data_IF_618022050716
#
_entry.id   IF_618022050716
#
_cell.length_a   1.000
_cell.length_b   1.000
_cell.length_c   1.000
_cell.angle_alpha   90.00
_cell.angle_beta   90.00
_cell.angle_gamma   90.00
#
_symmetry.space_group_name_H-M   'P 1'
#
loop_
_entity.id
_entity.type
_entity.pdbx_description
1 polymer ?
#
# COMPACT_ATOMS: atom_id res chain seq x y z
N UNK A 1 16.85 -33.17 -16.90
CA UNK A 1 16.00 -32.16 -17.02
C UNK A 1 15.93 -31.42 -15.78
N UNK A 2 14.19 -31.81 -14.58
CA UNK A 2 14.49 -30.99 -13.86
C UNK A 2 15.58 -30.85 -12.38
N UNK A 3 16.22 -32.29 -12.71
CA UNK A 3 17.60 -32.25 -11.72
C UNK A 3 18.74 -31.02 -11.94
N UNK A 4 18.67 -30.88 -13.21
CA UNK A 4 19.72 -30.02 -13.71
C UNK A 4 20.04 -28.99 -13.48
N UNK A 5 19.05 -28.31 -13.58
CA UNK A 5 18.06 -26.77 -12.98
C UNK A 5 18.74 -26.49 -12.13
N UNK A 6 18.09 -27.18 -11.17
CA UNK A 6 18.49 -27.19 -9.37
C UNK A 6 19.64 -26.55 -9.00
N UNK A 7 20.84 -27.34 -9.91
CA UNK A 7 22.29 -26.99 -9.59
C UNK A 7 22.60 -25.34 -10.04
N UNK A 8 22.09 -24.69 -11.03
CA UNK A 8 22.41 -23.26 -10.91
C UNK A 8 21.61 -22.12 -10.05
N UNK A 9 20.66 -22.42 -9.26
CA UNK A 9 19.79 -21.82 -8.54
C UNK A 9 20.59 -21.04 -7.47
N UNK A 10 20.53 -19.85 -7.44
CA UNK A 10 21.57 -19.33 -6.09
C UNK A 10 20.79 -19.72 -4.84
N UNK A 11 21.34 -19.60 -3.78
CA UNK A 11 20.27 -19.91 -2.59
C UNK A 11 19.37 -19.63 -2.12
N UNK A 12 19.20 -17.96 -2.91
CA UNK A 12 18.74 -17.27 -2.16
C UNK A 12 17.10 -16.84 -2.74
N UNK A 13 17.51 -17.97 -4.43
CA UNK A 13 15.99 -18.38 -4.59
C UNK A 13 15.86 -19.54 -4.75
N UNK A 14 16.33 -20.22 -4.33
CA UNK A 14 15.94 -21.73 -3.71
C UNK A 14 14.61 -21.94 -2.22
N UNK A 15 15.38 -20.25 -1.16
CA UNK A 15 14.33 -20.22 0.08
C UNK A 15 13.15 -19.49 -0.38
N UNK A 16 13.21 -18.73 -1.46
CA UNK A 16 12.07 -17.71 -1.58
C UNK A 16 10.76 -18.93 -2.50
N UNK A 17 11.59 -19.54 -3.07
CA UNK A 17 10.48 -20.64 -3.68
C UNK A 17 9.95 -21.40 -2.38
N UNK A 18 10.53 -21.85 -1.69
CA UNK A 18 10.65 -22.65 -0.31
C UNK A 18 9.35 -22.16 0.56
N UNK A 19 9.88 -20.78 0.90
CA UNK A 19 9.08 -20.08 1.79
C UNK A 19 8.84 -18.33 0.81
N UNK A 20 7.59 -18.01 0.63
CA UNK A 20 7.26 -16.93 -0.55
C UNK A 20 7.15 -16.11 0.38
N UNK A 21 6.79 -16.05 1.82
CA UNK A 21 6.88 -14.54 2.86
C UNK A 21 7.97 -14.22 2.53
N UNK A 22 9.39 -15.56 2.53
CA UNK A 22 10.38 -13.86 2.31
C UNK A 22 10.46 -13.00 1.87
N UNK A 23 9.78 -13.21 0.42
CA UNK A 23 9.36 -11.59 -0.19
C UNK A 23 9.08 -10.90 0.24
N UNK A 24 8.55 -10.45 1.08
CA UNK A 24 7.77 -9.16 2.64
C UNK A 24 9.20 -8.55 2.27
N UNK A 25 10.31 -8.93 2.32
CA UNK A 25 11.72 -8.14 2.91
C UNK A 25 12.10 -7.45 1.57
N UNK A 26 11.49 -7.75 0.69
CA UNK A 26 11.93 -6.52 -0.50
C UNK A 26 11.34 -5.66 -0.14
N UNK A 27 9.84 -5.25 0.23
CA UNK A 27 9.15 -4.16 0.61
C UNK A 27 9.71 -3.13 0.63
N UNK A 28 10.56 -3.03 1.99
CA UNK A 28 11.67 -2.27 1.93
C UNK A 28 11.82 -1.17 0.97
N UNK A 29 12.29 -1.83 0.32
CA UNK A 29 13.31 -1.23 -1.09
C UNK A 29 11.98 -0.91 -2.48
N UNK A 30 11.35 -1.56 -2.35
CA UNK A 30 10.51 -1.31 -2.97
C UNK A 30 9.43 0.20 -2.45
N UNK A 31 9.06 0.13 -1.47
CA UNK A 31 8.23 1.28 -1.39
C UNK A 31 8.99 2.75 -0.62
N UNK A 32 10.17 2.38 -0.95
CA UNK A 32 11.18 3.36 -0.79
C UNK A 32 11.28 4.49 -2.58
N UNK A 33 10.36 3.63 -3.46
CA UNK A 33 10.56 4.07 -5.04
C UNK A 33 9.97 5.28 -4.62
N UNK A 34 10.34 6.68 -5.47
CA UNK A 34 10.21 8.21 -5.50
C UNK A 34 8.48 8.10 -5.90
N UNK A 35 8.16 7.12 -7.16
CA UNK A 35 6.94 7.01 -8.14
C UNK A 35 5.62 6.96 -6.40
N UNK A 36 5.69 5.85 -5.13
CA UNK A 36 5.04 5.79 -4.52
C UNK A 36 5.13 6.59 -3.79
N UNK A 37 5.90 7.15 -3.10
CA UNK A 37 6.28 8.33 -2.14
C UNK A 37 5.08 9.43 -2.53
N UNK A 38 5.81 9.61 -3.37
CA UNK A 38 4.83 10.90 -4.10
C UNK A 38 3.53 11.00 -4.21
N UNK A 39 3.06 9.47 -4.61
CA UNK A 39 1.34 9.30 -4.75
C UNK A 39 0.82 9.27 -3.19
N UNK A 40 1.87 8.76 -2.04
CA UNK A 40 1.54 8.69 -1.04
C UNK A 40 1.26 9.50 -0.51
N UNK A 41 2.54 10.60 -0.53
CA UNK A 41 2.40 11.90 0.12
C UNK A 41 1.19 13.17 -0.85
N UNK A 42 0.94 12.61 -2.18
CA UNK A 42 -0.67 13.30 -2.66
C UNK A 42 -1.90 12.78 -2.15
N UNK A 43 -1.56 11.55 -2.20
CA UNK A 43 -3.15 10.97 -1.11
C UNK A 43 -2.97 11.66 -0.21
N UNK A 44 -1.99 11.52 0.99
CA UNK A 44 -2.21 12.55 2.43
C UNK A 44 -2.64 13.70 2.34
N UNK A 45 -2.17 14.45 1.75
CA UNK A 45 -2.42 15.96 1.53
C UNK A 45 -3.56 15.92 0.69
N UNK A 46 -3.93 15.22 -0.18
CA UNK A 46 -5.95 15.48 -0.55
C UNK A 46 -6.59 14.77 0.90
N UNK A 47 -6.11 13.85 1.42
CA UNK A 47 -7.27 12.83 2.52
C UNK A 47 -7.04 14.02 3.54
N UNK A 48 -6.46 14.88 4.44
CA UNK A 48 -6.13 15.56 5.37
C UNK A 48 -7.26 16.97 4.58
N UNK A 49 -6.89 17.90 3.26
CA UNK A 49 -7.35 18.61 2.88
C UNK A 49 -9.12 18.39 2.49
N UNK A 50 -9.82 17.28 2.73
CA UNK A 50 -10.70 16.71 2.81
C UNK A 50 -10.93 16.62 3.84
N UNK A 51 -10.67 16.53 4.98
CA UNK A 51 -10.88 15.88 6.48
C UNK A 51 -11.25 17.64 7.30
N UNK A 52 -9.88 18.69 6.64
CA UNK A 52 -10.20 19.70 7.12
C UNK A 52 -11.82 20.55 6.59
N UNK A 53 -12.01 20.21 5.48
CA UNK A 53 -13.19 20.46 4.82
C UNK A 53 -14.51 19.93 5.28
N UNK A 54 -14.50 18.74 5.77
CA UNK A 54 -15.48 18.07 6.28
C UNK A 54 -15.49 19.06 8.18
N UNK A 55 -14.72 18.98 8.66
CA UNK A 55 -14.94 19.43 9.99
C UNK A 55 -15.73 20.84 9.82
N UNK A 56 -15.41 21.82 8.37
CA UNK A 56 -16.62 22.72 8.61
C UNK A 56 -17.86 22.36 8.37
N UNK A 57 -18.31 21.55 8.28
CA UNK A 57 -19.65 21.05 8.14
C UNK A 57 -20.76 20.56 9.43
N UNK A 58 -21.89 20.98 9.34
CA UNK A 58 -22.33 21.12 10.51
C UNK A 58 -22.65 20.11 11.69
N UNK A 59 -22.70 18.94 10.74
CA UNK A 59 -22.98 17.64 11.33
C UNK A 59 -21.31 17.03 11.75
N UNK A 60 -20.44 17.91 11.60
CA UNK A 60 -19.35 16.89 12.28
C UNK A 60 -19.40 17.24 13.67
N UNK A 61 -18.18 16.37 14.26
CA UNK A 61 -18.04 16.81 16.18
C UNK A 61 -17.17 17.99 16.16
N UNK A 62 -16.40 18.21 15.50
CA UNK A 62 -15.43 19.57 15.67
C UNK A 62 -17.07 20.74 15.78
N UNK A 63 -17.53 20.88 14.68
CA UNK A 63 -18.55 22.28 14.58
C UNK A 63 -19.73 22.05 15.59
N UNK A 64 -20.10 21.19 16.23
CA UNK A 64 -20.47 21.03 17.08
C UNK A 64 -20.01 21.24 18.68
N UNK A 65 -18.96 20.46 19.26
CA UNK A 65 -18.47 20.92 20.33
C UNK A 65 -17.39 22.16 20.29
N UNK A 66 -17.79 23.11 19.39
CA UNK A 66 -17.00 24.33 19.44
C UNK A 66 -14.89 23.95 19.61
N UNK A 67 -14.97 22.95 19.60
CA UNK A 67 -13.63 22.19 19.97
C UNK A 67 -12.52 22.29 18.32
N UNK A 68 -11.28 22.57 18.30
CA UNK A 68 -10.14 22.64 17.06
C UNK A 68 -10.21 21.89 16.46
N UNK A 69 -10.34 21.46 15.16
CA UNK A 69 -10.30 20.16 14.33
C UNK A 69 -9.13 19.11 14.41
N UNK A 70 -7.86 19.87 15.02
CA UNK A 70 -6.94 19.46 14.77
C UNK A 70 -6.30 17.45 15.40
N UNK A 71 -7.44 17.46 16.66
CA UNK A 71 -6.88 16.76 17.84
C UNK A 71 -7.12 15.17 17.74
N UNK A 72 -7.48 14.68 16.76
CA UNK A 72 -7.04 13.14 16.76
C UNK A 72 -6.58 12.47 15.40
N UNK A 73 -5.29 12.74 15.80
CA UNK A 73 -4.52 11.56 14.85
C UNK A 73 -3.11 11.59 15.82
N UNK A 74 -2.08 10.56 16.19
CA UNK A 74 -0.73 10.38 16.93
C UNK A 74 0.01 11.75 17.12
N UNK A 75 -0.07 11.67 18.68
CA UNK A 75 -0.11 13.40 19.07
C UNK A 75 1.66 13.13 19.08
N UNK A 76 2.03 11.90 19.01
CA UNK A 76 3.80 12.13 19.40
C UNK A 76 4.80 12.47 17.84
N UNK A 77 4.11 11.95 16.90
CA UNK A 77 4.47 12.05 15.57
C UNK A 77 3.81 13.39 14.96
N UNK A 78 2.79 13.61 15.24
CA UNK A 78 2.04 15.10 15.37
C UNK A 78 2.75 16.28 15.57
N UNK A 79 3.22 15.63 16.88
CA UNK A 79 3.98 16.74 17.61
C UNK A 79 5.65 17.11 17.47
N UNK A 80 6.59 16.05 16.95
CA UNK A 80 7.43 15.93 16.12
C UNK A 80 7.68 16.25 14.72
N UNK A 81 6.62 16.51 14.11
CA UNK A 81 5.97 17.16 12.56
C UNK A 81 5.46 18.65 12.82
N UNK A 82 5.37 19.42 13.89
CA UNK A 82 4.58 20.11 14.06
C UNK A 82 3.27 20.70 13.80
N UNK A 83 2.77 19.47 13.55
CA UNK A 83 1.36 19.37 13.24
C UNK A 83 0.34 19.53 14.50
N UNK A 84 0.78 19.50 15.40
CA UNK A 84 -0.19 19.63 16.80
C UNK A 84 -0.66 21.05 16.97
N UNK A 85 -1.34 21.66 16.92
CA UNK A 85 -1.74 22.87 17.48
C UNK A 85 -2.28 22.48 19.55
N UNK A 86 -1.81 23.13 20.42
CA UNK A 86 -2.65 22.94 21.76
C UNK A 86 -3.08 21.67 22.73
N UNK A 87 -2.07 21.62 23.43
CA UNK A 87 -2.75 20.82 24.72
C UNK A 87 -3.49 21.94 25.76
N UNK A 88 -4.82 20.81 25.61
CA UNK A 88 -5.81 21.83 26.46
C UNK A 88 -5.24 21.77 28.19
N UNK A 89 -3.87 22.18 28.47
CA UNK A 89 -3.53 22.51 30.02
C UNK A 89 -2.56 23.57 29.57
N UNK A 90 -2.04 24.52 28.45
CA UNK A 90 -1.33 25.15 28.25
C UNK A 90 -0.02 25.18 28.73
N UNK A 91 0.17 23.90 29.42
CA UNK A 91 1.20 23.60 29.11
C UNK A 91 2.22 23.84 28.07
N UNK A 92 3.35 24.56 27.45
CA UNK A 92 4.15 24.39 26.41
C UNK A 92 4.85 23.19 26.45
N UNK A 93 4.31 21.90 25.25
CA UNK A 93 5.05 21.06 25.32
C UNK A 93 6.37 21.13 24.85
N UNK A 94 7.58 20.53 25.61
CA UNK A 94 8.68 20.90 25.39
C UNK A 94 8.92 20.41 23.62
N UNK A 95 9.01 21.05 22.92
CA UNK A 95 9.40 20.32 21.11
C UNK A 95 11.29 20.70 21.29
N UNK A 96 11.62 19.74 22.19
CA UNK A 96 13.10 19.63 22.32
C UNK A 96 13.33 19.19 21.07
N UNK A 97 14.92 19.47 20.65
CA UNK A 97 15.88 18.46 20.42
C UNK A 97 15.97 17.04 20.49
N UNK A 98 16.00 16.33 19.32
CA UNK A 98 16.22 15.02 19.68
C UNK A 98 15.47 14.29 20.10
N UNK A 99 14.10 13.27 20.00
CA UNK A 99 13.63 13.02 20.97
C UNK A 99 14.45 12.10 22.60
N UNK A 100 14.11 12.84 23.67
CA UNK A 100 15.30 11.65 24.64
C UNK A 100 14.76 10.52 24.41
N UNK A 101 13.93 9.87 23.80
CA UNK A 101 13.80 8.36 24.12
C UNK A 101 13.16 8.16 22.11
N UNK A 102 13.41 7.14 21.39
CA UNK A 102 13.10 6.42 20.70
C UNK A 102 11.46 5.62 21.10
N UNK A 103 10.24 6.55 19.77
CA UNK A 103 8.67 6.03 19.76
C UNK A 103 9.38 4.32 20.55
N UNK A 104 8.13 4.02 21.74
CA UNK A 104 7.83 2.54 22.05
C UNK A 104 7.32 1.79 20.59
N UNK A 105 7.43 0.47 20.60
CA UNK A 105 6.93 -1.07 19.29
C UNK A 105 5.32 -0.36 19.28
N UNK A 106 4.46 0.15 20.44
CA UNK A 106 3.51 0.13 20.14
C UNK A 106 2.79 1.56 19.17
N UNK A 107 3.65 2.91 19.71
CA UNK A 107 3.48 3.86 18.89
C UNK A 107 3.91 3.74 17.33
N UNK A 108 4.93 2.93 17.17
CA UNK A 108 5.15 2.60 15.82
C UNK A 108 3.91 2.00 15.27
N UNK A 109 3.83 1.37 16.19
CA UNK A 109 2.62 0.32 15.46
C UNK A 109 1.47 1.07 15.26
N UNK A 110 1.02 2.21 15.75
CA UNK A 110 0.02 2.97 16.23
C UNK A 110 0.23 3.85 14.73
N UNK A 111 1.04 4.54 14.21
CA UNK A 111 1.50 4.71 12.67
C UNK A 111 1.73 3.84 11.93
N UNK A 112 1.92 2.98 12.45
CA UNK A 112 2.06 2.09 10.84
C UNK A 112 0.36 1.39 9.89
N UNK A 113 0.01 1.33 11.23
CA UNK A 113 -1.61 0.98 11.12
C UNK A 113 -2.59 1.93 10.71
N UNK A 114 -2.04 3.62 11.05
CA UNK A 114 -2.87 4.52 10.40
C UNK A 114 -3.71 4.65 9.04
N UNK A 115 -3.08 3.66 7.89
CA UNK A 115 -3.30 3.88 6.67
C UNK A 115 -5.06 2.82 6.57
N UNK A 116 -4.64 1.61 7.55
CA UNK A 116 -6.21 0.87 7.95
C UNK A 116 -6.51 1.24 8.89
N UNK A 117 -6.50 1.94 9.98
CA UNK A 117 -7.44 3.01 10.68
C UNK A 117 -8.15 4.36 9.93
N UNK A 118 -7.41 4.73 9.04
CA UNK A 118 -8.54 5.88 8.24
C UNK A 118 -9.53 5.44 7.73
N UNK A 119 -9.93 4.04 7.17
CA UNK A 119 -11.08 3.40 6.62
C UNK A 119 -11.92 2.58 7.47
N UNK A 120 -11.04 1.77 8.58
CA UNK A 120 -11.32 0.91 9.69
C UNK A 120 -11.91 1.45 10.49
N UNK A 121 -11.47 3.04 11.06
CA UNK A 121 -12.22 3.94 12.29
C UNK A 121 -13.68 4.15 11.93
N UNK A 122 -14.04 4.88 10.83
CA UNK A 122 -15.53 5.05 10.05
C UNK A 122 -16.11 3.78 10.82
N UNK A 123 -15.81 3.20 9.50
CA UNK A 123 -16.89 2.02 9.74
C UNK A 123 -17.15 1.47 10.68
N UNK A 124 -16.22 1.25 11.69
CA UNK A 124 -16.36 0.77 13.04
C UNK A 124 -17.35 1.37 13.90
N UNK A 125 -16.91 3.01 13.72
CA UNK A 125 -17.80 4.10 14.57
C UNK A 125 -19.41 3.95 13.99
N UNK A 126 -19.74 3.71 12.46
CA UNK A 126 -21.30 3.34 12.57
C UNK A 126 -21.78 2.50 12.98
N UNK A 127 -21.40 1.09 13.89
CA UNK A 127 -22.00 0.42 14.15
C UNK A 127 -21.94 0.70 16.20
N UNK A 128 -21.43 1.95 16.35
CA UNK A 128 -22.19 2.16 18.09
C UNK A 128 -23.24 2.33 18.02
N UNK A 129 -23.71 1.91 18.92
CA UNK A 129 -25.46 2.03 19.98
C UNK A 129 -25.56 3.40 19.87
N UNK A 130 -26.76 4.04 19.72
CA UNK A 130 -27.61 5.04 20.03
C UNK A 130 -26.58 6.48 19.53
N UNK A 131 -26.75 6.23 18.24
CA UNK A 131 -25.68 7.53 17.32
C UNK A 131 -26.90 8.13 17.06
N UNK A 132 -26.56 9.24 16.73
CA UNK A 132 -26.96 10.78 16.29
C UNK A 132 -27.05 10.18 14.72
N UNK A 133 -28.39 10.75 13.98
CA UNK A 133 -28.01 11.03 12.70
C UNK A 133 -26.61 12.16 11.98
N UNK A 134 -26.04 13.04 12.78
CA UNK A 134 -24.96 13.94 12.83
C UNK A 134 -23.76 12.75 12.89
N UNK A 135 -23.91 12.19 14.13
CA UNK A 135 -22.31 10.79 13.82
C UNK A 135 -22.55 9.65 12.94
N UNK A 136 -24.02 9.66 12.25
CA UNK A 136 -23.73 8.59 10.97
C UNK A 136 -23.45 9.20 10.11
N UNK A 137 -24.25 10.71 9.87
CA UNK A 137 -23.47 11.18 8.63
C UNK A 137 -21.96 11.50 8.37
N UNK A 138 -21.50 11.66 9.79
CA UNK A 138 -20.01 12.18 9.61
C UNK A 138 -18.61 10.31 9.38
N UNK A 139 -19.92 9.62 10.05
CA UNK A 139 -18.92 8.17 9.96
C UNK A 139 -18.95 8.03 8.40
N UNK A 140 -20.00 8.06 7.79
CA UNK A 140 -19.94 7.94 6.09
C UNK A 140 -19.35 8.90 5.59
N UNK A 141 -19.24 10.11 5.51
CA UNK A 141 -18.68 10.86 5.19
C UNK A 141 -16.99 11.02 5.09
N UNK A 142 -16.26 10.15 5.94
CA UNK A 142 -15.14 9.82 6.78
C UNK A 142 -14.78 8.45 5.66
N UNK A 143 -16.00 7.52 5.83
CA UNK A 143 -15.35 6.21 5.12
C UNK A 143 -15.48 6.27 3.68
N UNK A 144 -16.51 7.50 3.15
CA UNK A 144 -16.72 7.28 1.47
C UNK A 144 -15.00 7.86 0.96
N UNK A 145 -14.60 8.68 1.77
CA UNK A 145 -13.75 9.96 1.40
C UNK A 145 -12.60 8.96 1.57
N UNK A 146 -12.27 8.46 2.63
CA UNK A 146 -10.68 7.54 2.67
C UNK A 146 -11.02 6.74 1.66
N UNK A 147 -12.43 5.43 1.36
CA UNK A 147 -12.17 4.64 0.23
C UNK A 147 -11.96 5.39 -1.20
N UNK A 148 -12.46 6.75 -1.35
CA UNK A 148 -12.21 7.37 -2.59
C UNK A 148 -11.02 7.72 -2.76
N UNK A 149 -9.87 8.35 -1.77
CA UNK A 149 -8.63 8.79 -1.74
C UNK A 149 -7.57 7.69 -1.96
N UNK A 150 -7.80 6.63 -1.42
CA UNK A 150 -6.79 5.33 -1.40
C UNK A 150 -7.45 4.57 -2.49
N UNK A 151 -8.37 4.66 -3.28
CA UNK A 151 -8.81 4.11 -4.57
C UNK A 151 -7.75 4.43 -5.71
N UNK A 152 -7.84 5.84 -5.14
CA UNK A 152 -6.96 6.54 -6.99
C UNK A 152 -5.64 6.68 -6.23
N UNK A 153 -5.06 6.88 -5.12
CA UNK A 153 -4.04 6.75 -4.47
C UNK A 153 -3.23 5.17 -4.16
N UNK A 154 -4.12 4.61 -3.18
CA UNK A 154 -3.85 3.05 -2.82
C UNK A 154 -3.17 2.42 -3.90
N UNK A 155 -4.79 1.97 -4.67
CA UNK A 155 -4.53 1.64 -6.11
C UNK A 155 -3.62 2.10 -7.23
N UNK A 156 -3.11 2.77 -7.40
CA UNK A 156 -1.77 3.42 -8.28
C UNK A 156 -0.48 3.24 -7.29
N UNK A 157 -0.42 3.04 -6.08
CA UNK A 157 0.86 2.86 -5.37
C UNK A 157 0.48 1.01 -5.56
N UNK A 158 -0.39 0.55 -5.07
CA UNK A 158 -0.15 -1.07 -5.95
C UNK A 158 -0.17 -1.48 -7.03
N UNK A 159 -0.90 -1.19 -7.45
CA UNK A 159 -0.67 -0.66 -9.31
C UNK A 159 1.30 -1.31 -9.76
N UNK A 160 2.16 0.25 -9.44
CA UNK A 160 3.15 -0.21 -8.76
C UNK A 160 3.29 -1.11 -8.67
N UNK A 161 3.22 -1.66 -7.51
CA UNK A 161 4.41 -2.78 -6.65
C UNK A 161 3.72 -3.96 -7.32
N UNK A 162 2.00 -4.19 -7.77
CA UNK A 162 2.33 -5.08 -8.49
C UNK A 162 3.10 -5.57 -9.91
N UNK A 163 3.53 -4.51 -10.30
CA UNK A 163 4.54 -4.43 -11.60
C UNK A 163 5.87 -4.87 -10.92
N UNK A 164 6.55 -4.28 -10.20
CA UNK A 164 7.75 -4.82 -9.63
C UNK A 164 7.52 -6.27 -8.83
N UNK A 165 6.62 -6.71 -8.29
CA UNK A 165 6.39 -7.97 -8.09
C UNK A 165 6.74 -8.87 -8.90
N UNK A 166 5.95 -8.66 -10.30
CA UNK A 166 5.66 -9.64 -11.48
C UNK A 166 7.15 -9.53 -12.11
N UNK A 167 7.55 -8.55 -12.13
CA UNK A 167 8.82 -8.17 -12.94
C UNK A 167 8.40 -7.83 -14.18
N UNK A 168 7.25 -7.14 -14.54
CA UNK A 168 7.05 -6.61 -15.85
C UNK A 168 7.49 -5.78 -16.21
N UNK A 169 7.97 -4.79 -15.71
CA UNK A 169 9.21 -3.29 -15.83
C UNK A 169 8.03 -2.37 -15.04
N UNK A 170 8.40 -1.07 -15.59
CA UNK A 170 8.11 0.40 -14.73
C UNK A 170 7.26 0.78 -15.45
N UNK A 171 6.29 1.19 -14.53
CA UNK A 171 5.02 2.02 -15.21
C UNK A 171 5.16 3.41 -14.45
N UNK A 172 4.81 4.70 -15.27
CA UNK A 172 5.28 6.10 -15.17
C UNK A 172 3.53 6.28 -13.93
N UNK A 173 4.05 7.89 -13.40
CA UNK A 173 2.81 8.00 -12.24
C UNK A 173 1.37 8.35 -13.16
N UNK A 174 1.61 8.63 -14.52
CA UNK A 174 0.27 9.11 -14.60
C UNK A 174 -0.39 7.54 -15.22
N UNK A 175 0.92 6.85 -15.62
CA UNK A 175 -0.26 5.76 -15.76
C UNK A 175 -0.44 4.88 -15.12
N UNK A 176 -0.24 4.82 -13.74
CA UNK A 176 -0.85 3.96 -12.21
C UNK A 176 -1.89 5.09 -12.17
N UNK A 177 -1.57 6.15 -11.99
CA UNK A 177 -3.16 6.90 -11.36
C UNK A 177 -4.12 6.92 -12.92
N UNK A 178 -3.96 6.54 -14.08
CA UNK A 178 -4.58 6.57 -15.28
C UNK A 178 -5.52 4.63 -14.74
N UNK A 179 -4.76 3.46 -14.40
CA UNK A 179 -5.25 2.82 -14.14
C UNK A 179 -5.98 2.92 -12.82
N UNK A 180 -6.25 3.26 -11.89
CA UNK A 180 -6.56 3.80 -10.41
C UNK A 180 -8.24 4.33 -10.43
N UNK A 181 -7.89 5.36 -11.49
CA UNK A 181 -9.00 6.33 -11.80
C UNK A 181 -9.83 5.44 -12.69
N UNK A 182 -9.56 4.68 -13.91
CA UNK A 182 -10.00 4.04 -14.80
C UNK A 182 -11.24 3.01 -14.00
N UNK A 183 -10.43 2.28 -13.10
CA UNK A 183 -11.27 1.02 -11.83
C UNK A 183 -12.10 1.83 -10.92
N UNK A 184 -12.26 2.94 -10.79
CA UNK A 184 -12.66 4.01 -9.55
C UNK A 184 -14.09 3.07 -8.85
N UNK A 185 -14.99 3.03 -10.06
CA UNK A 185 -16.08 2.14 -9.27
C UNK A 185 -15.73 0.84 -8.69
N UNK A 186 -14.94 -0.34 -9.19
CA UNK A 186 -14.02 -1.50 -9.07
C UNK A 186 -14.02 -1.68 -7.47
N UNK A 187 -12.69 -0.20 -7.78
CA UNK A 187 -12.10 -0.44 -5.99
C UNK A 187 -12.80 0.92 -4.80
N UNK A 188 -14.24 0.74 -5.37
CA UNK A 188 -15.10 1.29 -3.99
C UNK A 188 -16.08 0.42 -4.31
N UNK A 189 -16.60 -0.61 -4.96
CA UNK A 189 -17.53 -1.30 -4.94
C UNK A 189 -16.92 -2.29 -4.29
N UNK A 190 -15.34 -2.52 -4.43
CA UNK A 190 -14.95 -4.44 -3.51
C UNK A 190 -15.41 -4.08 -1.69
N UNK A 191 -15.03 -3.11 -1.16
CA UNK A 191 -15.47 -2.70 0.25
C UNK A 191 -16.70 -2.14 0.74
N UNK A 192 -17.22 -1.77 -0.62
CA UNK A 192 -19.07 -1.36 -0.26
C UNK A 192 -20.06 -2.59 -0.47
N UNK A 193 -19.47 -3.76 -0.99
CA UNK A 193 -20.31 -4.83 -1.25
C UNK A 193 -20.89 -4.97 -0.32
N UNK A 194 -20.20 -5.66 0.94
CA UNK A 194 -19.96 -6.93 1.51
C UNK A 194 -20.99 -5.82 2.73
N UNK A 195 -20.94 -4.29 2.81
CA UNK A 195 -21.79 -3.99 3.54
C UNK A 195 -23.35 -3.94 2.87
N UNK A 196 -24.23 -4.47 1.51
CA UNK A 196 -24.69 -4.30 1.38
C UNK A 196 -25.39 -6.05 2.51
N UNK A 197 -24.63 -6.92 2.31
CA UNK A 197 -25.11 -8.08 3.15
C UNK A 197 -24.96 -8.01 4.22
N UNK A 198 -24.59 -6.37 5.04
CA UNK A 198 -24.36 -6.50 6.46
C UNK A 198 -26.12 -5.96 6.59
N UNK A 199 -26.05 -5.20 6.04
CA UNK A 199 -27.58 -4.05 5.44
C UNK A 199 -28.99 -4.94 5.71
N UNK A 200 -28.13 -6.09 4.72
CA UNK A 200 -29.55 -7.03 5.25
C UNK A 200 -29.73 -7.93 6.27
N UNK A 201 -28.98 -8.67 7.07
CA UNK A 201 -28.94 -9.25 8.13
C UNK A 201 -29.11 -7.88 8.86
N UNK A 202 -28.75 -6.87 9.48
CA UNK A 202 -29.32 -5.12 9.99
C UNK A 202 -30.60 -4.97 9.90
N UNK A 203 -31.44 -5.18 8.75
CA UNK A 203 -32.88 -4.98 8.43
C UNK A 203 -33.70 -6.05 8.88
N UNK A 204 -33.00 -7.18 9.14
CA UNK A 204 -33.88 -8.52 9.51
C UNK A 204 -34.05 -9.07 11.37
N UNK A 205 -32.41 -8.00 11.45
CA UNK A 205 -32.38 -7.54 12.78
C UNK A 205 -33.55 -6.60 13.40
N UNK A 206 -33.94 -5.83 12.79
CA UNK A 206 -34.48 -4.57 13.12
C UNK A 206 -35.82 -5.10 13.62
N UNK A 207 -36.42 -5.88 12.35
CA UNK A 207 -37.84 -6.81 12.38
C UNK A 207 -37.60 -7.35 13.27
N UNK A 208 -37.07 -7.71 13.97
CA UNK A 208 -37.27 -8.64 15.36
C UNK A 208 -37.20 -7.79 16.60
N UNK A 209 -36.50 -6.71 16.35
CA UNK A 209 -36.51 -5.53 17.33
C UNK A 209 -37.99 -4.74 17.16
N UNK A 210 -38.52 -4.49 16.41
CA UNK A 210 -40.04 -3.86 16.03
C UNK A 210 -41.09 -4.95 17.08
N UNK A 211 -40.74 -6.61 17.26
CA UNK A 211 -41.70 -7.06 18.21
C UNK A 211 -41.29 -6.45 19.49
N UNK A 212 -40.39 -6.40 20.16
CA UNK A 212 -40.27 -5.71 21.34
C UNK A 212 -41.39 -4.17 21.91
N UNK A 213 -41.66 -3.57 20.65
CA UNK A 213 -43.01 -3.00 20.57
C UNK A 213 -44.29 -3.02 20.87
N UNK A 214 -44.63 -4.28 21.04
CA UNK A 214 -45.78 -4.80 21.14
C UNK A 214 -46.09 -4.61 22.69
N UNK A 215 -47.71 -4.08 23.13
CA UNK A 215 -47.96 -3.77 24.78
C UNK A 215 -47.71 -4.97 25.12
N UNK A 216 -47.26 -5.11 26.47
CA UNK A 216 -47.18 -6.14 27.46
C UNK A 216 -46.21 -7.58 27.22
N UNK A 217 -46.70 -8.32 26.11
CA UNK A 217 -46.07 -9.54 25.24
C UNK A 217 -44.70 -9.34 24.61
N UNK A 218 -44.66 -8.23 23.70
CA UNK A 218 -43.49 -7.27 22.84
C UNK A 218 -42.02 -8.36 23.78
N UNK A 219 -41.62 -7.72 24.56
CA UNK A 219 -40.38 -7.57 25.38
C UNK A 219 -40.24 -9.25 25.80
N UNK A 220 -41.18 -10.05 26.21
CA UNK A 220 -41.11 -11.40 26.46
C UNK A 220 -40.95 -12.26 25.41
N UNK A 221 -41.55 -11.82 24.16
CA UNK A 221 -41.27 -13.13 22.83
C UNK A 221 -39.70 -12.18 22.52
N UNK A 222 -39.59 -10.97 21.98
CA UNK A 222 -38.31 -10.87 21.87
C UNK A 222 -37.14 -11.39 22.75
N UNK A 223 -37.40 -11.55 24.04
CA UNK A 223 -36.53 -11.81 25.16
C UNK A 223 -36.15 -13.72 24.45
N UNK A 224 -37.52 -14.15 24.73
CA UNK A 224 -37.21 -15.80 23.97
C UNK A 224 -37.42 -15.27 22.61
N UNK A 225 -37.10 -14.74 21.65
CA UNK A 225 -36.91 -14.65 20.39
C UNK A 225 -35.28 -14.72 19.93
N UNK A 226 -34.48 -14.01 21.50
CA UNK A 226 -32.80 -13.01 21.09
C UNK A 226 -31.97 -14.15 20.87
N UNK A 227 -31.88 -15.58 20.92
CA UNK A 227 -30.94 -16.01 19.69
C UNK A 227 -31.50 -15.53 18.36
N UNK A 228 -32.04 -14.97 17.61
CA UNK A 228 -32.31 -14.75 16.17
C UNK A 228 -31.57 -13.39 15.93
N UNK A 229 -31.54 -12.41 16.53
CA UNK A 229 -30.73 -11.11 16.91
C UNK A 229 -28.88 -11.48 16.89
N UNK A 230 -28.76 -12.55 17.56
CA UNK A 230 -27.25 -12.80 17.94
C UNK A 230 -26.73 -13.28 17.30
N UNK A 231 -28.07 -14.46 16.52
CA UNK A 231 -27.28 -15.50 14.77
C UNK A 231 -26.73 -14.33 14.13
N UNK A 232 -28.55 -13.33 13.67
CA UNK A 232 -27.89 -12.41 12.95
C UNK A 232 -26.72 -11.61 12.92
N UNK A 233 -26.52 -11.02 14.70
CA UNK A 233 -24.94 -10.30 14.85
C UNK A 233 -23.72 -11.27 14.16
N UNK A 234 -23.86 -12.02 14.65
CA UNK A 234 -22.54 -13.53 14.26
C UNK A 234 -22.15 -13.21 12.37
N UNK A 235 -23.33 -13.26 11.32
CA UNK A 235 -23.27 -12.87 10.64
C UNK A 235 -22.84 -11.54 9.59
N UNK A 236 -23.13 -10.37 10.45
CA UNK A 236 -22.98 -9.20 10.60
C UNK A 236 -21.80 -9.20 10.71
N UNK A 237 -21.14 -9.66 11.95
CA UNK A 237 -19.35 -9.54 12.20
C UNK A 237 -18.92 -9.95 11.33
N UNK A 238 -18.74 -11.18 11.28
CA UNK A 238 -17.77 -11.87 10.52
C UNK A 238 -18.02 -11.53 9.02
N UNK A 239 -18.70 -10.74 8.13
CA UNK A 239 -19.15 -9.72 7.28
C UNK A 239 -18.02 -8.50 7.40
N UNK A 240 -18.45 -7.57 8.47
CA UNK A 240 -18.13 -6.64 8.79
C UNK A 240 -15.98 -7.09 9.26
N UNK A 241 -15.29 -8.68 10.07
CA UNK A 241 -14.35 -8.40 10.24
C UNK A 241 -13.98 -9.21 8.72
N UNK A 242 -14.52 -9.72 7.71
CA UNK A 242 -13.93 -10.59 6.05
C UNK A 242 -13.53 -8.91 5.19
N UNK A 243 -14.28 -8.08 5.63
CA UNK A 243 -14.41 -6.61 4.98
C UNK A 243 -13.22 -5.53 5.81
N UNK A 244 -13.38 -5.32 6.73
CA UNK A 244 -12.20 -4.99 7.79
C UNK A 244 -10.47 -5.53 7.37
N UNK A 245 -10.90 -6.65 7.53
CA UNK A 245 -9.38 -7.41 6.71
C UNK A 245 -8.77 -7.33 5.49
N UNK A 246 -9.82 -7.78 4.84
CA UNK A 246 -10.09 -8.42 3.10
C UNK A 246 -9.56 -6.70 2.21
N UNK A 247 -9.85 -5.85 3.23
CA UNK A 247 -10.02 -4.59 2.21
C UNK A 247 -8.81 -4.14 1.33
N UNK A 248 -7.75 -4.22 1.67
CA UNK A 248 -6.59 -3.26 1.07
C UNK A 248 -6.20 -4.66 0.04
N UNK A 249 -6.61 -6.28 0.54
CA UNK A 249 -6.26 -7.50 -0.63
C UNK A 249 -7.34 -6.96 -1.76
N UNK A 250 -8.88 -6.05 -1.22
CA UNK A 250 -9.12 -6.24 -2.67
C UNK A 250 -8.76 -5.48 -3.51
N UNK A 251 -7.88 -4.11 -3.12
CA UNK A 251 -7.70 -3.10 -3.91
C UNK A 251 -6.46 -3.76 -5.04
N UNK A 252 -5.62 -4.44 -4.22
CA UNK A 252 -4.41 -5.34 -4.58
C UNK A 252 -5.19 -6.32 -5.56
N UNK A 253 -5.99 -6.68 -4.97
CA UNK A 253 -6.65 -8.03 -6.74
C UNK A 253 -7.15 -6.87 -7.74
N UNK A 254 -7.61 -6.26 -7.76
CA UNK A 254 -8.43 -5.04 -8.68
C UNK A 254 -6.62 -4.76 -9.78
N UNK A 255 -5.57 -4.40 -8.94
CA UNK A 255 -4.29 -3.48 -9.43
C UNK A 255 -3.51 -4.80 -9.81
N UNK A 256 -3.91 -6.11 -9.36
CA UNK A 256 -3.24 -7.15 -10.26
C UNK A 256 -3.66 -7.63 -11.37
N UNK A 257 -5.14 -7.99 -11.28
CA UNK A 257 -6.37 -8.48 -11.85
C UNK A 257 -6.95 -8.09 -13.09
N UNK A 258 -7.14 -6.41 -12.50
CA UNK A 258 -7.56 -5.82 -13.26
C UNK A 258 -9.04 -5.90 -13.42
N UNK A 259 -9.60 -6.78 -12.39
CA UNK A 259 -11.05 -7.25 -12.25
C UNK A 259 -12.22 -6.09 -11.93
N UNK A 260 -13.65 -6.60 -11.76
CA UNK A 260 -14.57 -5.79 -11.09
C UNK A 260 -14.44 -6.24 -9.61
N UNK A 261 -15.24 -5.16 -8.83
CA UNK A 261 -15.67 -5.29 -7.65
C UNK A 261 -16.19 -6.40 -7.14
N UNK A 262 -16.75 -7.42 -7.49
CA UNK A 262 -17.46 -8.63 -6.76
C UNK A 262 -16.49 -9.77 -7.25
N UNK A 263 -15.44 -9.64 -7.97
CA UNK A 263 -14.61 -10.51 -8.31
C UNK A 263 -13.48 -9.90 -7.21
N UNK A 264 -13.39 -8.84 -6.89
CA UNK A 264 -11.87 -8.51 -6.11
C UNK A 264 -12.62 -9.06 -4.72
N UNK A 265 -13.84 -8.31 -4.18
CA UNK A 265 -14.41 -9.30 -3.22
C UNK A 265 -13.68 -10.31 -2.57
N UNK A 266 -14.65 -11.12 -3.73
CA UNK A 266 -14.85 -12.62 -3.16
C UNK A 266 -13.31 -13.50 -3.41
N UNK A 267 -12.24 -13.49 -4.34
CA UNK A 267 -10.84 -13.60 -4.16
C UNK A 267 -10.41 -13.10 -3.18
N UNK A 268 -10.31 -11.71 -2.44
CA UNK A 268 -9.80 -11.17 -1.75
C UNK A 268 -10.86 -12.08 0.21
N UNK A 269 -11.59 -12.21 -0.09
CA UNK A 269 -12.31 -12.92 1.20
C UNK A 269 -12.14 -14.51 0.96
N UNK A 270 -11.73 -15.12 0.22
CA UNK A 270 -11.08 -16.56 -0.17
C UNK A 270 -10.04 -16.72 -0.10
N UNK A 271 -9.21 -15.80 -0.34
CA UNK A 271 -7.95 -16.28 0.17
C UNK A 271 -7.54 -15.73 1.64
N UNK A 272 -8.75 -14.52 2.07
CA UNK A 272 -8.25 -14.52 3.43
C UNK A 272 -8.88 -15.93 4.47
N UNK A 273 -10.27 -16.50 4.22
CA UNK A 273 -10.77 -17.53 4.93
C UNK A 273 -10.38 -18.49 4.50
N UNK A 274 -9.70 -19.25 3.26
CA UNK A 274 -9.12 -20.37 2.89
C UNK A 274 -7.50 -20.40 3.79
N UNK A 275 -7.20 -19.41 3.98
CA UNK A 275 -5.29 -19.17 4.86
C UNK A 275 -5.12 -18.40 5.91
N UNK A 276 -6.33 -18.65 6.83
CA UNK A 276 -6.70 -17.55 7.66
C UNK A 276 -5.01 -17.21 8.36
N UNK A 277 -4.43 -18.65 9.04
CA UNK A 277 -3.15 -17.73 9.84
C UNK A 277 -2.04 -17.82 8.78
N UNK A 278 -2.33 -17.80 7.63
CA UNK A 278 -0.86 -17.61 6.48
C UNK A 278 -1.32 -16.11 6.47
N UNK A 279 -2.07 -15.76 6.13
CA UNK A 279 -2.62 -14.15 6.55
C UNK A 279 -2.48 -13.39 7.06
N UNK A 280 -2.71 -14.10 8.31
CA UNK A 280 -2.26 -13.40 10.22
C UNK A 280 -0.96 -13.57 10.38
N UNK A 281 0.03 -14.49 9.97
CA UNK A 281 1.76 -14.68 9.51
C UNK A 281 2.07 -13.49 8.95
N UNK A 282 1.37 -13.05 7.41
CA UNK A 282 2.06 -11.92 6.70
C UNK A 282 1.65 -10.70 7.39
N UNK A 283 0.49 -10.79 7.61
CA UNK A 283 0.16 -9.25 9.00
C UNK A 283 0.83 -8.76 9.21
N UNK A 284 1.39 -10.14 10.46
CA UNK A 284 2.17 -9.96 11.57
C UNK A 284 3.81 -9.55 11.09
N UNK A 285 4.13 -10.17 10.48
CA UNK A 285 5.73 -10.45 10.14
C UNK A 285 5.42 -8.55 9.32
N UNK A 286 4.48 -8.28 8.67
CA UNK A 286 4.58 -6.78 7.76
C UNK A 286 4.91 -5.92 8.52
N UNK A 287 4.00 -6.08 9.90
CA UNK A 287 3.77 -5.14 11.32
C UNK A 287 5.39 -4.82 11.85
N UNK A 288 5.94 -6.10 12.31
CA UNK A 288 6.84 -6.08 12.89
C UNK A 288 7.78 -5.67 11.99
N UNK A 289 8.03 -6.19 10.83
CA UNK A 289 9.11 -5.88 9.71
C UNK A 289 8.88 -3.89 9.79
N UNK A 290 8.11 -3.51 9.56
CA UNK A 290 7.69 -2.32 9.24
C UNK A 290 7.86 -1.26 10.71
N UNK A 291 7.61 -1.99 12.07
CA UNK A 291 8.44 -1.07 12.79
C UNK A 291 9.79 -1.06 12.84
N UNK A 292 10.65 -2.08 12.77
CA UNK A 292 12.42 -2.04 12.40
C UNK A 292 12.57 -0.87 11.24
N UNK A 293 11.97 -1.10 10.15
CA UNK A 293 12.23 -0.21 9.05
C UNK A 293 12.24 1.24 9.76
N UNK A 294 10.55 1.41 10.28
CA UNK A 294 10.37 2.89 10.69
C UNK A 294 11.35 3.23 11.45
N UNK A 295 11.45 2.72 12.49
CA UNK A 295 12.71 2.91 13.43
C UNK A 295 13.90 3.41 12.71
N UNK A 296 14.63 2.38 11.47
CA UNK A 296 15.49 2.71 11.40
C UNK A 296 15.80 4.29 10.38
N UNK A 297 14.43 4.62 10.29
CA UNK A 297 14.03 5.66 8.98
C UNK A 297 13.89 7.02 10.22
N UNK A 298 13.46 6.86 11.26
CA UNK A 298 13.30 8.15 12.16
C UNK A 298 14.71 7.99 12.85
N UNK A 299 15.42 7.14 13.12
CA UNK A 299 16.99 7.29 13.58
C UNK A 299 17.39 7.98 12.73
N UNK A 300 17.92 7.78 11.08
CA UNK A 300 18.41 8.82 10.08
C UNK A 300 17.71 10.01 9.87
N UNK A 301 16.80 9.98 10.23
CA UNK A 301 15.82 11.51 9.62
C UNK A 301 16.40 12.53 11.29
N UNK A 302 16.21 11.58 12.29
CA UNK A 302 16.66 12.47 13.98
C UNK A 302 18.33 12.73 13.60
N UNK A 303 18.71 11.39 13.53
CA UNK A 303 20.42 12.08 13.07
C UNK A 303 20.81 13.17 12.21
N UNK A 304 20.04 12.73 11.13
CA UNK A 304 20.25 13.94 10.05
C UNK A 304 20.05 15.53 10.24
N UNK A 305 18.65 15.63 11.14
CA UNK A 305 18.21 16.80 11.87
C UNK A 305 19.05 17.61 13.24
N UNK A 306 19.82 16.22 13.64
CA UNK A 306 20.77 16.59 14.52
C UNK A 306 22.00 17.15 14.29
N UNK A 307 22.27 16.62 13.27
CA UNK A 307 24.13 17.17 12.58
C UNK A 307 23.29 18.22 11.98
N UNK A 308 22.30 18.80 11.04
CA UNK A 308 21.88 19.83 10.81
C UNK A 308 21.49 20.59 11.92
N UNK A 309 21.23 20.33 12.77
CA UNK A 309 21.25 21.44 14.38
C UNK A 309 22.45 21.79 14.48
N UNK A 310 23.43 20.72 15.12
CA UNK A 310 24.53 20.98 15.51
C UNK A 310 25.50 21.84 14.71
N UNK A 311 25.78 21.59 13.47
CA UNK A 311 26.57 22.12 12.45
C UNK A 311 26.15 24.10 12.69
N UNK A 312 24.51 24.41 12.50
CA UNK A 312 24.13 25.60 12.06
C UNK A 312 24.66 26.11 13.73
N UNK A 313 24.35 25.48 14.74
CA UNK A 313 24.33 25.81 15.84
C UNK A 313 26.05 26.33 16.53
N UNK A 314 26.79 26.20 15.99
CA UNK A 314 28.16 26.38 15.72
C UNK A 314 28.70 27.76 15.23
N UNK A 315 27.64 28.44 14.34
CA UNK A 315 27.96 29.63 13.62
C UNK A 315 26.77 30.49 14.62
N UNK A 316 26.06 29.70 13.80
CA UNK A 316 23.95 31.02 14.43
C UNK A 316 23.92 30.94 16.43
N UNK A 317 24.63 29.98 17.00
CA UNK A 317 24.49 29.92 18.04
C UNK A 317 23.61 29.21 18.28
N UNK A 318 22.84 28.61 19.86
CA UNK A 318 22.80 27.28 20.13
C UNK A 318 20.79 27.98 20.36
N UNK A 319 20.73 28.97 20.87
CA UNK A 319 19.17 29.58 21.19
C UNK A 319 18.85 30.16 20.05
N UNK A 320 19.34 30.18 18.46
CA UNK A 320 18.73 30.66 17.70
C UNK A 320 18.30 29.47 17.12
N UNK A 321 19.00 28.11 17.19
CA UNK A 321 18.73 27.15 16.22
C UNK A 321 17.61 26.86 17.13
N UNK A 322 17.51 26.57 18.61
CA UNK A 322 16.04 26.40 19.76
C UNK A 322 15.17 26.98 18.50
N UNK A 323 15.16 28.42 18.59
CA UNK A 323 13.83 28.95 18.28
C UNK A 323 13.48 28.82 16.72
N UNK A 324 14.30 28.29 15.80
CA UNK A 324 14.31 27.77 14.61
C UNK A 324 13.63 26.36 14.84
N UNK A 325 13.86 25.09 15.38
CA UNK A 325 13.25 24.16 15.84
C UNK A 325 11.83 23.98 16.30
N UNK A 326 11.40 25.00 17.28
CA UNK A 326 10.26 25.33 17.83
C UNK A 326 9.19 25.77 16.86
N UNK A 327 9.60 26.48 16.25
CA UNK A 327 8.73 27.03 15.21
C UNK A 327 7.38 26.47 14.41
N UNK A 328 6.65 26.53 14.68
CA UNK A 328 5.22 25.61 14.41
C UNK A 328 4.86 26.22 12.97
N UNK A 329 4.84 25.39 12.20
CA UNK A 329 4.17 26.15 10.55
C UNK A 329 2.49 26.86 10.23
N UNK A 330 1.85 26.37 11.45
CA UNK A 330 0.39 26.60 11.79
C UNK A 330 0.38 26.82 13.49
N UNK A 331 -0.39 27.70 13.41
CA UNK A 331 -0.19 28.03 14.78
C UNK A 331 0.69 29.08 15.23
N UNK A 332 0.56 29.39 16.49
CA UNK A 332 1.04 30.45 17.53
C UNK A 332 2.28 30.18 17.90
N UNK A 333 2.99 31.24 17.43
CA UNK A 333 4.98 30.68 17.81
C UNK A 333 4.88 30.82 19.21
N UNK A 334 5.53 30.55 19.89
CA UNK A 334 6.00 30.68 21.66
C UNK A 334 6.51 32.37 21.38
N UNK A 335 6.12 33.01 22.56
CA UNK A 335 6.89 34.68 22.72
C UNK A 335 7.98 34.61 22.92
N UNK A 336 9.09 33.69 23.47
CA UNK A 336 10.54 33.54 22.97
C UNK A 336 10.65 33.27 21.41
N UNK A 337 10.19 32.35 20.62
CA UNK A 337 10.39 32.22 19.15
C UNK A 337 10.13 33.65 18.73
N UNK A 338 8.72 34.30 18.65
CA UNK A 338 8.82 35.80 18.52
C UNK A 338 9.58 36.91 18.41
N UNK A 339 10.56 36.57 19.63
CA UNK A 339 11.65 38.19 19.89
C UNK A 339 13.08 37.14 19.80
N UNK A 340 13.09 36.33 19.07
CA UNK A 340 14.32 35.66 18.43
C UNK A 340 14.61 35.92 17.14
N UNK A 341 13.82 35.81 16.42
CA UNK A 341 13.71 35.14 15.24
C UNK A 341 12.48 35.91 14.15
N UNK A 342 12.49 36.54 13.37
CA UNK A 342 11.90 37.49 11.89
C UNK A 342 11.10 36.23 11.60
N UNK A 343 9.27 36.06 11.61
CA UNK A 343 8.09 35.83 10.97
C UNK A 343 8.88 34.65 10.18
N UNK A 344 9.32 35.16 8.91
CA UNK A 344 9.79 34.79 7.57
C UNK A 344 10.54 33.24 7.73
N UNK A 345 11.60 33.71 8.73
CA UNK A 345 12.58 32.77 9.06
C UNK A 345 12.34 31.62 10.03
N UNK A 346 11.24 31.66 10.92
CA UNK A 346 10.43 30.32 11.71
C UNK A 346 9.57 29.77 10.66
N UNK A 347 8.86 30.64 9.67
CA UNK A 347 7.83 29.54 8.66
C UNK A 347 8.72 28.77 7.74
N UNK A 348 9.96 29.65 7.40
CA UNK A 348 11.00 28.62 6.36
C UNK A 348 11.37 27.09 6.98
N UNK A 349 11.54 27.50 8.23
CA UNK A 349 12.22 26.05 9.20
C UNK A 349 11.27 25.12 9.11
N UNK A 350 10.12 25.67 9.80
CA UNK A 350 8.73 25.20 9.96
C UNK A 350 8.26 23.86 8.70
N UNK A 351 8.59 24.93 7.61
CA UNK A 351 8.13 24.36 6.15
C UNK A 351 8.89 23.08 5.88
N UNK A 352 10.12 23.03 6.14
CA UNK A 352 11.31 22.08 5.76
C UNK A 352 10.91 20.71 6.74
N UNK A 353 10.76 21.03 7.86
CA UNK A 353 10.29 19.97 8.88
C UNK A 353 9.17 19.45 8.45
N UNK A 354 8.01 20.12 8.02
CA UNK A 354 7.05 19.58 7.59
C UNK A 354 7.28 19.00 6.33
N UNK A 355 8.06 18.78 5.44
CA UNK A 355 8.14 18.36 4.64
C UNK A 355 8.91 16.87 4.25
N UNK A 356 10.09 17.10 5.68
CA UNK A 356 10.46 16.05 5.97
C UNK A 356 9.60 14.86 6.89
N UNK A 357 8.73 15.44 7.65
CA UNK A 357 7.27 14.91 8.38
C UNK A 357 6.38 14.09 7.46
N UNK A 358 5.84 14.69 6.14
CA UNK A 358 5.22 14.24 5.37
C UNK A 358 6.03 12.95 4.78
N UNK A 359 6.97 13.45 4.78
CA UNK A 359 7.73 11.92 3.76
C UNK A 359 7.50 11.20 4.42
N UNK A 360 8.01 11.03 5.79
CA UNK A 360 8.16 9.86 6.62
C UNK A 360 6.68 9.06 6.98
N UNK A 361 5.75 9.77 7.06
CA UNK A 361 4.10 9.25 6.66
C UNK A 361 4.01 8.72 5.39
N UNK A 362 4.40 9.40 4.25
CA UNK A 362 4.62 9.06 3.06
C UNK A 362 4.57 7.72 2.87
N UNK A 363 6.13 7.69 3.37
CA UNK A 363 6.52 6.10 3.36
C UNK A 363 5.66 5.22 3.95
N UNK A 364 5.23 5.24 5.22
CA UNK A 364 4.24 4.45 6.34
C UNK A 364 2.97 3.97 4.94
N UNK A 365 2.83 4.88 4.62
CA UNK A 365 1.34 4.64 3.36
C UNK A 365 1.97 3.53 2.36
N UNK A 366 3.35 3.78 1.70
CA UNK A 366 3.85 3.68 0.21
C UNK A 366 3.96 1.86 1.05
N UNK A 367 4.53 1.24 1.77
CA UNK A 367 4.82 0.47 3.20
C UNK A 367 3.74 -0.32 2.67
N UNK A 368 2.55 0.42 3.47
CA UNK A 368 1.21 -0.35 3.85
C UNK A 368 0.51 -0.93 2.13
N UNK A 369 0.48 -0.55 1.45
CA UNK A 369 0.27 -0.69 -0.01
C UNK A 369 1.25 -2.20 -0.73
N UNK A 370 2.28 -1.63 -0.39
CA UNK A 370 3.32 -2.45 -1.05
C UNK A 370 3.97 -3.62 -0.26
N UNK A 371 3.38 -3.95 0.84
CA UNK A 371 3.02 -5.22 1.60
C UNK A 371 1.69 -5.71 1.74
N UNK A 372 1.26 -4.99 1.41
CA UNK A 372 -0.85 -5.72 0.76
C UNK A 372 -0.35 -6.29 -0.37
N UNK A 373 0.30 -5.82 -1.75
CA UNK A 373 0.75 -6.04 -3.05
C UNK A 373 1.24 -7.75 -2.77
N UNK A 374 2.37 -7.87 -1.94
CA UNK A 374 3.18 -9.01 -2.06
C UNK A 374 2.74 -10.16 -1.17
N UNK A 375 1.66 -9.64 -0.22
CA UNK A 375 0.97 -10.17 0.53
C UNK A 375 -0.33 -10.71 -0.11
N UNK A 376 -1.05 -10.52 -1.22
CA UNK A 376 -1.78 -10.73 -2.34
C UNK A 376 -1.38 -12.04 -2.91
N UNK A 377 -0.30 -11.44 -3.32
CA UNK A 377 0.79 -12.58 -4.23
C UNK A 377 0.93 -13.22 -3.83
N UNK A 378 1.23 -13.60 -2.13
CA UNK A 378 1.67 -14.64 -2.09
C UNK A 378 0.44 -15.72 -1.36
N UNK A 379 -0.50 -14.98 -1.09
CA UNK A 379 -1.69 -15.45 -0.83
C UNK A 379 -2.85 -16.78 -2.06
N UNK A 380 -2.39 -15.65 -3.07
CA UNK A 380 -2.96 -15.85 -4.74
C UNK A 380 -1.93 -17.28 -4.99
N UNK A 381 -0.56 -17.15 -4.88
CA UNK A 381 0.06 -18.28 -5.25
C UNK A 381 -0.12 -19.19 -4.41
N UNK A 382 0.06 -19.54 -2.91
CA UNK A 382 -0.38 -20.45 -1.69
C UNK A 382 -2.21 -21.23 -2.16
N UNK A 383 -3.19 -20.60 -2.65
CA UNK A 383 -4.30 -20.77 -3.25
C UNK A 383 -4.85 -21.01 -4.93
N UNK A 384 -4.47 -20.35 -5.74
CA UNK A 384 -4.48 -20.93 -6.82
C UNK A 384 -3.44 -21.14 -7.73
N UNK A 385 -2.09 -21.69 -6.99
CA UNK A 385 -1.10 -21.72 -7.88
C UNK A 385 -0.45 -20.97 -9.30
N UNK A 386 -0.92 -19.76 -8.97
CA UNK A 386 -0.78 -18.76 -9.80
C UNK A 386 0.78 -18.20 -10.43
N UNK A 387 1.40 -18.73 -10.41
CA UNK A 387 3.21 -17.64 -10.94
C UNK A 387 2.59 -16.36 -10.61
N UNK A 388 4.38 -15.67 -9.80
CA UNK A 388 4.35 -14.53 -9.41
C UNK A 388 4.45 -13.64 -10.76
N UNK A 389 4.80 -13.56 -11.68
CA UNK A 389 4.83 -13.27 -13.44
C UNK A 389 3.86 -12.70 -13.33
N UNK A 390 2.94 -13.47 -13.49
CA UNK A 390 1.55 -13.78 -14.24
C UNK A 390 0.68 -12.43 -13.24
N UNK A 391 0.31 -11.56 -14.09
CA UNK A 391 -0.42 -10.16 -14.08
C UNK A 391 -1.21 -9.63 -15.40
N UNK A 392 -2.77 -9.11 -14.75
CA UNK A 392 -3.37 -8.46 -15.86
C UNK A 392 -2.43 -7.53 -16.59
N UNK A 393 -1.99 -7.18 -17.98
CA UNK A 393 -1.58 -6.03 -18.29
C UNK A 393 -2.53 -5.74 -19.71
N UNK A 394 -3.51 -4.40 -19.83
CA UNK A 394 -4.13 -3.65 -21.16
C UNK A 394 -3.53 -3.99 -22.40
N UNK A 395 -4.35 -4.55 -22.86
CA UNK A 395 -3.55 -4.91 -24.43
C UNK A 395 -3.00 -3.72 -25.32
N UNK A 396 -3.42 -2.77 -24.82
CA UNK A 396 -2.56 -1.16 -25.48
C UNK A 396 -1.12 -1.09 -25.05
N UNK A 397 -0.91 -1.81 -24.42
CA UNK A 397 0.88 -1.68 -23.83
C UNK A 397 1.70 -2.97 -24.63
N UNK A 398 0.65 -3.68 -25.48
CA UNK A 398 1.19 -4.93 -26.52
C UNK A 398 1.13 -3.96 -27.66
N UNK A 399 1.32 -3.18 -28.10
CA UNK A 399 1.37 -2.44 -29.43
C UNK A 399 2.48 -2.93 -29.58
N UNK A 400 3.65 -2.88 -29.66
CA UNK A 400 5.14 -2.60 -29.74
C UNK A 400 5.38 -4.10 -30.71
N UNK A 401 5.47 -4.96 -30.50
CA UNK A 401 5.96 -6.34 -30.86
C UNK A 401 4.78 -7.63 -30.85
N UNK A 402 3.82 -8.02 -31.21
CA UNK A 402 2.66 -8.53 -31.93
C UNK A 402 1.97 -7.88 -33.25
N UNK A 403 2.26 -8.62 -33.98
CA UNK A 403 0.90 -8.14 -35.39
C UNK A 403 -0.12 -9.30 -34.89
N UNK A 404 -1.11 -8.40 -35.72
CA UNK A 404 -2.37 -8.56 -35.02
C UNK A 404 -2.74 -10.73 -34.96
N UNK A 405 -2.97 -10.74 -33.80
CA UNK A 405 -3.71 -12.21 -33.89
C UNK A 405 -4.56 -11.89 -34.54
N UNK A 406 -4.95 -12.44 -35.52
CA UNK A 406 -6.42 -13.03 -36.75
C UNK A 406 -6.73 -14.06 -35.48
N UNK A 407 -7.83 -13.57 -34.52
CA UNK A 407 -8.83 -14.34 -33.62
C UNK A 407 -10.00 -14.91 -34.96
N UNK A 408 -10.12 -15.98 -35.18
CA UNK A 408 -10.85 -16.24 -36.47
C UNK A 408 -10.52 -17.40 -37.03
N UNK A 409 -9.60 -18.27 -36.92
CA UNK A 409 -8.99 -19.55 -37.62
C UNK A 409 -9.62 -20.45 -37.03
N UNK A 410 -10.56 -21.42 -37.57
CA UNK A 410 -11.01 -22.62 -37.09
C UNK A 410 -9.62 -23.43 -37.35
N UNK A 411 -10.03 -24.59 -36.06
CA UNK A 411 -9.34 -25.65 -35.86
C UNK A 411 -8.92 -26.41 -36.73
N UNK A 412 -9.33 -26.69 -37.48
CA UNK A 412 -8.81 -27.58 -38.70
C UNK A 412 -8.04 -27.18 -39.99
N UNK A 413 -7.80 -25.15 -39.85
CA UNK A 413 -6.66 -24.84 -40.41
C UNK A 413 -5.55 -24.86 -39.90
N UNK A 414 -5.17 -25.04 -38.40
CA UNK A 414 -4.42 -25.21 -37.57
C UNK A 414 -3.73 -26.52 -38.02
N UNK A 415 -4.14 -27.85 -38.18
CA UNK A 415 -3.94 -29.08 -38.27
C UNK A 415 -3.70 -29.05 -40.24
N UNK A 416 -3.77 -28.60 -41.23
CA UNK A 416 -3.51 -28.52 -42.71
C UNK A 416 -1.98 -27.83 -42.32
N UNK A 417 -1.95 -26.37 -42.12
CA UNK A 417 -0.46 -25.68 -41.40
C UNK A 417 0.80 -26.54 -40.67
N UNK A 418 -0.29 -27.42 -39.59
CA UNK A 418 0.68 -28.61 -39.47
C UNK A 418 1.01 -29.96 -40.55
N UNK A 419 0.31 -30.13 -40.71
CA UNK A 419 0.86 -31.13 -42.08
C UNK A 419 0.93 -30.86 -43.56
N UNK A 420 1.66 -29.92 -43.13
CA UNK A 420 2.57 -28.81 -45.15
C UNK A 420 3.53 -29.03 -44.47
N UNK A 421 4.28 -28.93 -43.29
CA UNK A 421 5.66 -28.80 -42.88
C UNK A 421 6.56 -29.68 -42.97
N UNK A 422 7.53 -30.02 -44.18
CA UNK A 422 8.12 -31.30 -44.49
C UNK A 422 9.47 -31.63 -43.50
N UNK A 423 9.11 -32.76 -42.71
CA UNK A 423 9.96 -33.11 -41.65
C UNK A 423 11.49 -33.41 -42.68
N UNK A 424 12.36 -32.98 -41.60
CA UNK A 424 13.97 -33.20 -41.90
C UNK A 424 14.39 -34.75 -41.92
N UNK A 425 14.14 -35.34 -42.99
CA UNK A 425 14.99 -36.99 -42.96
C UNK A 425 16.17 -37.26 -42.54
N UNK A 426 16.34 -38.46 -41.61
CA UNK A 426 17.32 -39.00 -41.08
C UNK A 426 18.71 -39.16 -42.41
N UNK A 427 19.86 -38.29 -41.90
CA UNK A 427 21.20 -39.05 -42.75
C UNK A 427 21.93 -40.04 -41.62
N UNK A 428 22.36 -40.68 -41.67
CA UNK A 428 23.02 -42.10 -40.97
C UNK A 428 24.26 -42.14 -41.62
N UNK A 429 25.46 -42.72 -41.72
CA UNK A 429 26.81 -42.36 -42.22
C UNK A 429 27.13 -43.32 -42.65
N UNK A 430 28.29 -43.98 -44.05
CA UNK A 430 29.29 -44.72 -44.45
C UNK A 430 30.31 -44.37 -45.23
N UNK A 431 31.32 -44.29 -44.73
CA UNK A 431 32.53 -45.23 -45.35
C UNK A 431 33.64 -44.55 -46.77
N UNK A 432 34.11 -43.90 -46.35
CA UNK A 432 35.73 -43.75 -47.36
C UNK A 432 36.04 -44.44 -48.41
N UNK A 433 37.35 -45.05 -48.94
CA UNK A 433 38.42 -43.93 -49.08
C UNK A 433 39.41 -44.01 -50.29
N UNK A 434 39.58 -43.16 -51.06
CA UNK A 434 40.78 -43.31 -51.73
C UNK A 434 42.02 -41.75 -52.19
N UNK A 435 42.55 -42.36 -52.10
CA UNK A 435 44.10 -41.22 -52.88
C UNK A 435 44.05 -39.96 -53.63
N UNK A 436 44.76 -38.78 -53.84
CA UNK A 436 46.00 -38.85 -53.90
C UNK A 436 46.77 -37.85 -54.04
N UNK A 437 48.28 -37.67 -53.53
CA UNK A 437 49.18 -36.32 -54.20
C UNK A 437 48.37 -35.19 -54.48
N UNK A 438 49.16 -34.19 -54.03
CA UNK A 438 51.03 -33.79 -53.44
C UNK A 438 51.69 -32.84 -54.76
N UNK A 439 52.35 -31.50 -53.95
CA UNK A 439 53.05 -30.87 -54.72
C UNK A 439 53.56 -29.76 -53.76
N UNK A 440 54.44 -29.33 -53.72
CA UNK A 440 55.52 -28.20 -52.91
C UNK A 440 56.18 -27.14 -53.64
N UNK A 441 56.53 -26.53 -52.71
CA UNK A 441 57.38 -25.28 -53.10
C UNK A 441 56.83 -24.16 -53.92
N UNK A 442 57.32 -23.11 -53.89
CA UNK A 442 58.49 -22.04 -52.81
C UNK A 442 58.66 -20.61 -53.31
N UNK A 443 59.45 -20.14 -52.28
CA UNK A 443 60.16 -18.87 -52.41
C UNK A 443 59.56 -17.54 -52.93
N UNK A 444 59.58 -16.59 -51.09
CA UNK A 444 60.06 -15.29 -50.67
C UNK A 444 60.60 -14.89 -51.57
N UNK A 445 60.77 -13.23 -51.17
CA UNK A 445 60.72 -12.00 -50.86
C UNK A 445 60.27 -10.81 -50.75
N UNK A 446 61.08 -9.65 -49.78
CA UNK A 446 62.05 -10.08 -49.05
C UNK A 446 62.18 -7.98 -48.52
N UNK A 447 62.56 -7.79 -46.37
CA UNK A 447 63.17 -6.97 -46.45
C UNK A 447 62.37 -5.47 -45.92
N UNK A 448 62.58 -5.01 -44.47
CA UNK A 448 62.24 -3.75 -43.66
C UNK A 448 62.92 -2.58 -44.25
N UNK A 449 63.40 -2.12 -43.43
CA UNK A 449 62.81 -1.42 -41.76
C UNK A 449 62.72 -0.57 -41.45
N UNK A 450 62.35 -0.83 -39.84
CA UNK A 450 62.88 0.14 -38.90
C UNK A 450 62.03 1.76 -38.23
N UNK A 451 61.36 1.78 -37.22
CA UNK A 451 62.15 2.14 -35.89
C UNK A 451 62.03 3.37 -35.38
N UNK A 452 61.97 3.51 -33.56
CA UNK A 452 61.65 4.55 -32.70
C UNK A 452 60.31 5.12 -33.17
N UNK A 453 59.60 5.32 -31.63
CA UNK A 453 59.43 5.39 -30.19
C UNK A 453 58.66 5.50 -29.42
#
# INVERSE_FOLDING_TARGET
MALEEQFYEIPAARWRRTLPWLRLFRGFRMSLDARKLMLAVLGLLVFWAGQWAFDRLPFSPTARQAKDPVASTDAWLRSWLGLAVETSSGEPVPVASMPASFPGGAELLSVLTEPWRQTASPAVSLTRRNQSWSDVAWGWTNLVWALVVWAVFGGAIARIAALDVAGRGSIGLRGALRHSTGHLVSYLGGPLLPIIGFGIFWLLSLVVGLVGHIPSVGPTLLGAAWFVPLCLGVLQALILAGALLAWPLMYCTISVEGSDAFDAMSRAYSYLFSRPWQAAWLTLLSALYGVVVTLFLLAVVAASMHLAQWSVSTSFGADGVQALTEAPLFGASSPAAEAALPGPAMAFAGFWRQIVAVLLLGYVHSFFWTMSTIAYFVLRHAEDATPFEQMYVPSEASGRTAGPVLSGMAAAERREQAAGSPSPAETSPDVSPDRTAGDAGDAAKDAGPGGAA
#
